data_IF_888175899695
#
_entry.id   IF_888175899695
#
_cell.length_a   1.000
_cell.length_b   1.000
_cell.length_c   1.000
_cell.angle_alpha   90.00
_cell.angle_beta   90.00
_cell.angle_gamma   90.00
#
_symmetry.space_group_name_H-M   'P 1'
#
loop_
_entity.id
_entity.type
_entity.pdbx_description
1 polymer ?
#
# COMPACT_ATOMS: atom_id res chain seq x y z
N UNK A 1 -5.29 -53.51 -5.36
CA UNK A 1 -4.14 -53.15 -4.49
C UNK A 1 -3.66 -52.10 -4.82
N UNK A 2 -4.21 -50.87 -4.44
CA UNK A 2 -4.03 -49.35 -5.10
C UNK A 2 -2.83 -48.57 -4.58
N UNK A 3 -1.46 -48.87 -5.45
CA UNK A 3 -0.15 -48.45 -5.41
C UNK A 3 0.04 -46.65 -4.78
N UNK A 4 0.01 -46.33 -3.98
CA UNK A 4 0.30 -44.84 -3.28
C UNK A 4 1.57 -44.49 -4.33
N UNK A 5 0.97 -43.19 -5.03
CA UNK A 5 2.32 -43.47 -5.96
C UNK A 5 2.58 -41.56 -5.01
N UNK A 6 3.76 -41.81 -4.08
CA UNK A 6 4.41 -40.31 -3.44
C UNK A 6 5.42 -40.07 -4.32
N UNK A 7 4.80 -38.83 -5.26
CA UNK A 7 5.78 -38.09 -6.11
C UNK A 7 6.59 -36.86 -4.92
N UNK A 8 7.51 -37.42 -3.91
CA UNK A 8 8.51 -36.45 -3.24
C UNK A 8 8.95 -36.06 -4.55
N UNK A 9 9.14 -34.20 -4.71
CA UNK A 9 9.98 -33.90 -6.08
C UNK A 9 11.41 -34.13 -4.99
N UNK A 10 12.40 -34.41 -5.45
CA UNK A 10 13.77 -33.84 -4.84
C UNK A 10 13.96 -32.63 -4.08
N UNK A 11 13.87 -31.84 -4.90
CA UNK A 11 13.71 -30.48 -4.52
C UNK A 11 13.04 -30.29 -2.80
N UNK A 12 11.47 -30.72 -2.81
CA UNK A 12 11.09 -30.84 -1.20
C UNK A 12 11.58 -31.45 -0.28
N UNK A 13 12.64 -32.60 -0.49
CA UNK A 13 13.14 -32.83 0.24
C UNK A 13 14.82 -32.26 0.53
N UNK A 14 15.37 -31.82 -0.21
CA UNK A 14 16.68 -30.85 -0.10
C UNK A 14 16.01 -29.52 0.88
N UNK A 15 14.95 -28.97 0.28
CA UNK A 15 14.20 -27.72 0.75
C UNK A 15 14.24 -28.35 2.24
N UNK A 16 13.36 -29.39 2.87
CA UNK A 16 13.40 -29.56 4.53
C UNK A 16 14.52 -30.21 4.87
N UNK A 17 15.53 -30.47 4.48
CA UNK A 17 16.87 -30.47 4.79
C UNK A 17 17.41 -29.17 5.16
N UNK A 18 17.57 -28.71 4.10
CA UNK A 18 18.06 -27.05 4.59
C UNK A 18 17.59 -26.24 5.38
N UNK A 19 16.20 -26.31 5.34
CA UNK A 19 15.28 -25.86 6.90
C UNK A 19 15.55 -26.30 8.28
N UNK A 20 15.89 -27.48 8.18
CA UNK A 20 16.39 -28.36 9.72
C UNK A 20 17.92 -27.80 9.95
N UNK A 21 18.61 -27.89 9.02
CA UNK A 21 19.88 -27.37 9.43
C UNK A 21 20.02 -26.00 9.12
N UNK A 22 19.23 -25.14 9.17
CA UNK A 22 19.21 -23.33 9.08
C UNK A 22 20.03 -22.98 7.87
N UNK A 23 19.82 -23.74 7.19
CA UNK A 23 20.37 -23.01 5.53
C UNK A 23 19.33 -23.12 4.64
N UNK A 24 18.02 -22.74 5.21
CA UNK A 24 16.76 -22.22 4.03
C UNK A 24 17.23 -21.14 3.41
N UNK A 25 17.62 -21.06 2.47
CA UNK A 25 17.72 -19.04 2.02
C UNK A 25 16.91 -18.53 1.93
N UNK A 26 17.12 -16.74 1.80
CA UNK A 26 16.22 -15.83 2.27
C UNK A 26 15.58 -15.64 1.36
N UNK A 27 15.75 -16.56 0.29
CA UNK A 27 14.85 -16.37 -1.57
C UNK A 27 13.67 -17.01 -1.27
N UNK A 28 13.85 -17.80 -0.65
CA UNK A 28 12.46 -18.61 -0.57
C UNK A 28 11.18 -17.79 0.39
N UNK A 29 11.84 -16.82 1.58
CA UNK A 29 11.33 -16.58 2.47
C UNK A 29 10.40 -15.35 1.60
N UNK A 30 11.61 -14.44 1.01
CA UNK A 30 11.33 -13.39 -0.03
C UNK A 30 9.88 -13.36 -1.20
N UNK A 31 9.86 -14.75 -1.34
CA UNK A 31 8.84 -14.81 -2.40
C UNK A 31 7.43 -15.21 -1.78
N UNK A 32 7.48 -15.70 -1.00
CA UNK A 32 6.53 -16.11 -0.18
C UNK A 32 5.68 -15.07 0.55
N UNK A 33 6.19 -14.20 1.31
CA UNK A 33 5.97 -12.47 1.59
C UNK A 33 5.61 -11.71 0.12
N UNK A 34 6.40 -11.66 -0.75
CA UNK A 34 5.67 -10.84 -2.20
C UNK A 34 4.23 -11.90 -2.23
N UNK A 35 3.90 -12.66 -2.34
CA UNK A 35 2.14 -12.92 -2.66
C UNK A 35 1.08 -12.55 -1.32
N UNK A 36 1.55 -12.22 -0.32
CA UNK A 36 0.69 -12.65 0.87
C UNK A 36 -0.30 -11.43 0.64
N UNK A 37 -1.86 -11.38 0.97
CA UNK A 37 -2.61 -10.73 0.47
C UNK A 37 -2.36 -9.57 1.98
N UNK A 38 -2.55 -8.29 1.83
CA UNK A 38 -2.48 -7.20 2.34
C UNK A 38 -4.00 -7.08 2.85
N UNK A 39 -4.34 -6.87 4.22
CA UNK A 39 -5.38 -6.29 4.95
C UNK A 39 -5.16 -5.23 5.31
N UNK A 40 -6.58 -3.92 4.62
CA UNK A 40 -6.00 -2.78 5.18
C UNK A 40 -6.55 -2.30 6.46
N UNK A 41 -5.64 -1.58 6.98
CA UNK A 41 -5.94 -1.12 8.57
C UNK A 41 -6.97 -0.31 9.27
N UNK A 42 -7.58 0.41 8.11
CA UNK A 42 -8.86 1.51 7.99
C UNK A 42 -10.03 0.70 8.10
N UNK A 43 -10.44 -0.32 6.89
CA UNK A 43 -11.56 -0.91 6.79
C UNK A 43 -11.68 -2.29 6.93
N UNK A 44 -10.09 -3.08 6.89
CA UNK A 44 -10.56 -4.57 7.12
C UNK A 44 -10.11 -5.54 6.14
N UNK A 45 -10.80 -4.49 4.28
CA UNK A 45 -10.50 -5.01 3.14
C UNK A 45 -9.48 -6.46 2.65
N UNK A 46 -9.29 -6.76 2.06
CA UNK A 46 -7.95 -7.46 1.28
C UNK A 46 -8.08 -7.03 -0.29
N UNK A 47 -6.68 -6.66 -0.28
CA UNK A 47 -6.04 -6.40 -1.06
C UNK A 47 -4.65 -7.17 -1.73
N UNK A 48 -4.54 -6.77 -3.17
CA UNK A 48 -3.87 -7.64 -3.70
C UNK A 48 -2.25 -7.26 -2.95
N UNK A 49 -0.92 -7.64 -3.03
CA UNK A 49 0.27 -7.61 -2.36
C UNK A 49 1.11 -6.14 -3.06
N UNK A 50 0.59 -6.41 -4.07
CA UNK A 50 1.14 -5.27 -4.75
C UNK A 50 0.31 -3.43 -5.11
N UNK A 51 -0.85 -3.79 -4.28
CA UNK A 51 -1.53 -2.84 -3.80
C UNK A 51 -1.04 -1.32 -2.88
N UNK A 52 -1.01 -0.27 -3.54
CA UNK A 52 -0.68 0.76 -2.82
C UNK A 52 -1.76 1.56 -2.28
N UNK A 53 -2.53 1.57 -2.68
CA UNK A 53 -3.78 1.96 -2.00
C UNK A 53 -5.32 0.85 -1.67
N UNK A 54 -6.22 0.91 -0.50
CA UNK A 54 -7.25 0.19 -0.58
C UNK A 54 -8.21 0.41 -1.31
N UNK A 55 -8.87 -0.49 -2.08
CA UNK A 55 -9.87 -1.07 -3.09
C UNK A 55 -10.66 0.08 -2.84
N UNK A 56 -11.35 -0.08 -1.55
CA UNK A 56 -12.56 0.38 -0.50
C UNK A 56 -12.88 1.14 -0.35
N UNK A 57 -11.84 2.06 0.56
CA UNK A 57 -11.71 3.21 1.24
C UNK A 57 -10.54 3.99 0.90
N UNK A 58 -9.62 3.69 0.06
CA UNK A 58 -8.65 4.68 -1.08
C UNK A 58 -7.20 4.70 0.54
N UNK A 59 -7.19 4.21 1.56
CA UNK A 59 -6.32 4.24 2.76
C UNK A 59 -5.03 4.08 1.81
N UNK A 60 -3.84 4.87 1.75
CA UNK A 60 -2.47 4.09 1.87
C UNK A 60 -2.20 2.78 2.55
N UNK A 61 -1.88 1.61 1.92
CA UNK A 61 -1.65 0.20 2.88
C UNK A 61 -0.47 0.35 3.14
N UNK A 62 0.56 1.20 2.56
CA UNK A 62 2.61 0.96 3.13
C UNK A 62 2.72 2.25 3.47
N UNK A 63 3.35 2.19 4.55
CA UNK A 63 4.07 3.41 5.11
C UNK A 63 4.96 4.47 4.37
N UNK A 64 5.24 3.88 3.36
CA UNK A 64 5.92 4.69 2.16
C UNK A 64 5.04 5.88 1.28
N UNK A 65 3.69 4.76 0.57
CA UNK A 65 2.40 5.33 0.25
C UNK A 65 2.22 6.72 1.31
N UNK A 66 2.02 6.19 2.28
CA UNK A 66 1.51 7.48 3.44
C UNK A 66 2.28 8.73 3.22
N UNK A 67 3.65 8.73 3.60
CA UNK A 67 4.70 9.67 3.52
C UNK A 67 4.25 10.03 2.33
N UNK A 68 4.00 9.98 1.36
CA UNK A 68 4.24 10.32 -0.05
C UNK A 68 3.00 10.95 -0.07
N UNK A 69 1.89 11.01 0.02
CA UNK A 69 0.51 11.62 0.19
C UNK A 69 1.20 12.51 1.17
N UNK A 70 1.46 12.71 2.25
CA UNK A 70 1.59 13.43 3.82
C UNK A 70 2.03 14.94 2.68
N UNK A 71 3.82 14.38 2.10
CA UNK A 71 4.24 15.28 1.63
C UNK A 71 3.67 16.32 0.27
N UNK A 72 3.21 15.21 -0.48
CA UNK A 72 1.97 15.87 -1.71
C UNK A 72 1.22 16.99 -0.89
N UNK A 73 0.56 16.74 -0.03
CA UNK A 73 -0.39 17.86 0.42
C UNK A 73 -0.26 18.89 1.33
N UNK A 74 1.30 18.75 1.88
CA UNK A 74 2.13 19.60 2.40
C UNK A 74 2.46 20.47 1.28
N UNK A 75 3.01 19.87 0.59
CA UNK A 75 3.13 21.05 -0.80
C UNK A 75 2.18 21.66 -1.20
N UNK A 76 0.99 21.05 -1.85
CA UNK A 76 -0.44 21.14 -1.89
C UNK A 76 -0.88 22.56 -1.01
N UNK A 77 -1.03 22.55 -0.02
CA UNK A 77 -1.05 23.44 1.39
C UNK A 77 -0.12 24.78 1.29
N UNK A 78 1.34 24.55 1.09
CA UNK A 78 1.95 25.66 1.11
C UNK A 78 1.89 26.38 -0.15
N UNK A 79 1.51 25.74 -1.63
CA UNK A 79 1.17 26.48 -2.76
C UNK A 79 0.03 27.43 -2.50
N UNK A 80 -0.92 26.72 -1.75
CA UNK A 80 -2.57 27.11 -2.03
C UNK A 80 -2.00 28.56 -0.64
N UNK A 81 -1.35 28.41 0.36
CA UNK A 81 -1.22 29.33 1.66
C UNK A 81 -0.44 30.88 0.68
N UNK A 82 0.36 30.41 -0.32
CA UNK A 82 0.91 31.43 -0.99
C UNK A 82 0.07 32.16 -1.94
N UNK A 83 -0.84 31.79 -2.52
CA UNK A 83 -1.73 31.78 -3.19
C UNK A 83 -2.85 32.87 -3.17
N UNK A 84 -3.16 32.45 -1.44
CA UNK A 84 -3.99 32.99 -0.86
C UNK A 84 -3.32 34.49 -0.34
N UNK A 85 -1.57 34.56 -0.20
CA UNK A 85 -1.17 36.01 -0.13
C UNK A 85 -1.85 36.90 -0.99
N UNK A 86 -2.39 36.41 -2.11
CA UNK A 86 -2.70 37.61 -3.01
C UNK A 86 -3.95 38.25 -3.36
N UNK A 87 -4.51 39.41 -3.05
CA UNK A 87 -6.10 39.84 -3.15
C UNK A 87 -6.44 39.39 -4.23
N UNK A 88 -6.14 39.60 -5.03
CA UNK A 88 -6.98 39.20 -6.58
C UNK A 88 -7.10 37.78 -6.55
N UNK A 89 -6.62 36.97 -5.25
CA UNK A 89 -6.92 35.22 -5.75
C UNK A 89 -8.12 35.39 -4.34
N UNK A 90 -7.45 36.19 -3.38
CA UNK A 90 -8.53 35.99 -1.82
C UNK A 90 -10.34 36.68 -2.76
N UNK A 91 -10.05 37.43 -3.40
CA UNK A 91 -11.67 38.30 -4.03
C UNK A 91 -12.06 37.12 -4.51
N UNK A 92 -11.40 36.37 -5.51
CA UNK A 92 -12.32 35.42 -6.10
C UNK A 92 -12.48 34.32 -5.55
N UNK A 93 -11.82 33.96 -4.45
CA UNK A 93 -12.44 32.67 -3.65
C UNK A 93 -13.57 33.20 -2.89
N UNK A 94 -13.64 34.14 -2.16
CA UNK A 94 -14.93 35.22 -1.74
C UNK A 94 -16.16 34.78 -2.52
N UNK A 95 -16.02 35.55 -3.42
CA UNK A 95 -16.97 35.07 -4.60
C UNK A 95 -17.70 34.07 -4.82
N UNK A 96 -16.60 32.94 -4.98
CA UNK A 96 -17.16 31.54 -5.36
C UNK A 96 -17.93 30.97 -3.80
N UNK A 97 -16.84 31.23 -2.79
CA UNK A 97 -17.73 30.52 -1.62
C UNK A 97 -18.94 31.14 -1.11
N UNK A 98 -19.04 32.35 -1.96
CA UNK A 98 -20.28 32.59 -1.77
C UNK A 98 -21.67 32.34 -2.24
N UNK A 99 -21.13 31.78 -3.78
CA UNK A 99 -22.04 30.92 -5.12
C UNK A 99 -22.10 29.80 -4.83
N UNK A 100 -21.16 28.79 -4.03
CA UNK A 100 -21.31 27.66 -4.00
C UNK A 100 -22.27 27.37 -2.35
N UNK A 101 -22.25 28.47 -1.37
CA UNK A 101 -22.85 28.61 0.02
C UNK A 101 -21.90 27.48 0.73
N UNK A 102 -21.29 27.11 0.78
CA UNK A 102 -20.14 26.87 1.73
C UNK A 102 -19.73 27.48 2.74
N UNK A 103 -20.23 28.85 3.23
CA UNK A 103 -20.27 29.99 3.94
C UNK A 103 -21.51 30.61 3.70
#
# INVERSE_FOLDING_TARGET
MAAVYVHLSGRDVDKALLKIHGLAGEEEKEEEEKLKIIKCQRCGEKNAPIAKFCLKCAAPLDVKTAVEIDRARMEADEMMNKLLEDPEVKGLLEQKIRQLKLA
#
